data_IF_952795800392
#
_entry.id   IF_952795800392
#
_cell.length_a   1.000
_cell.length_b   1.000
_cell.length_c   1.000
_cell.angle_alpha   90.00
_cell.angle_beta   90.00
_cell.angle_gamma   90.00
#
_symmetry.space_group_name_H-M   'P 1'
#
loop_
_entity.id
_entity.type
_entity.pdbx_description
1 polymer ?
#
# COMPACT_ATOMS: atom_id res chain seq x y z
N UNK A 1 0.12 -3.37 -13.55
CA UNK A 1 -1.28 -2.29 -13.59
C UNK A 1 -1.04 -1.59 -15.15
N UNK A 2 -0.20 -1.04 -15.39
CA UNK A 2 0.07 -0.61 -16.61
C UNK A 2 0.01 -1.46 -17.51
N UNK A 3 1.09 -2.55 -17.86
CA UNK A 3 1.23 -3.65 -18.49
C UNK A 3 -0.13 -4.54 -18.41
N UNK A 4 -0.94 -4.70 -17.51
CA UNK A 4 -2.47 -5.42 -17.51
C UNK A 4 -3.08 -4.21 -18.06
N UNK A 5 -2.95 -3.40 -19.15
CA UNK A 5 -3.76 -2.43 -19.77
C UNK A 5 -4.83 -1.30 -18.95
N UNK A 6 -4.61 -0.84 -17.44
CA UNK A 6 -4.72 0.28 -17.32
C UNK A 6 -3.69 1.39 -17.45
N UNK A 7 -4.70 1.77 -17.66
CA UNK A 7 -4.01 3.46 -18.37
C UNK A 7 -3.62 4.12 -17.26
N UNK A 8 -2.03 4.86 -17.42
CA UNK A 8 -1.26 5.30 -16.14
C UNK A 8 -2.37 6.36 -15.48
N UNK A 9 -3.24 7.30 -16.39
CA UNK A 9 -3.75 8.22 -15.53
C UNK A 9 -4.68 8.32 -14.28
N UNK A 10 -5.02 6.96 -14.50
CA UNK A 10 -6.23 5.87 -14.17
C UNK A 10 -5.69 5.68 -12.71
N UNK A 11 -4.26 5.46 -12.33
CA UNK A 11 -3.34 5.03 -10.93
C UNK A 11 -2.96 6.45 -10.48
N UNK A 12 -3.31 6.23 -8.98
CA UNK A 12 -2.57 7.58 -8.35
C UNK A 12 -1.86 6.13 -7.62
N UNK A 13 -0.37 6.41 -6.95
CA UNK A 13 0.37 6.07 -5.96
C UNK A 13 0.90 6.99 -5.25
N UNK A 14 0.69 6.79 -3.70
CA UNK A 14 0.67 6.82 -2.80
C UNK A 14 1.23 6.83 -1.74
N UNK A 15 2.48 6.85 -1.20
CA UNK A 15 3.54 6.06 -0.37
C UNK A 15 3.18 6.95 1.32
N UNK A 16 2.87 5.53 2.47
CA UNK A 16 2.43 6.24 4.05
C UNK A 16 3.35 6.01 4.91
N UNK A 17 4.03 5.54 4.69
CA UNK A 17 5.59 5.50 5.19
C UNK A 17 4.64 4.38 6.75
N UNK A 18 5.33 4.78 7.61
CA UNK A 18 5.20 4.64 9.41
C UNK A 18 4.11 5.08 9.78
N UNK A 19 2.91 6.17 8.59
CA UNK A 19 2.25 7.30 9.06
C UNK A 19 0.59 6.09 9.83
N UNK A 20 0.13 5.37 8.63
CA UNK A 20 -0.89 4.84 8.92
C UNK A 20 -0.67 3.11 8.60
N UNK A 21 -0.39 2.61 9.86
CA UNK A 21 0.36 1.19 10.83
C UNK A 21 -1.31 0.64 10.70
N UNK A 22 -1.17 -0.82 10.48
CA UNK A 22 -2.18 -1.19 10.73
C UNK A 22 -1.99 -2.30 11.74
N UNK A 23 -1.26 -2.57 11.95
CA UNK A 23 -0.32 -3.64 13.48
C UNK A 23 0.01 -2.50 14.29
N UNK A 24 0.82 -2.74 15.68
CA UNK A 24 1.99 -2.18 16.08
C UNK A 24 3.13 -2.53 15.59
N UNK A 25 3.88 -1.92 15.55
CA UNK A 25 5.09 -2.12 15.02
C UNK A 25 6.30 -2.26 16.07
N UNK A 26 6.03 -3.28 16.76
CA UNK A 26 6.56 -3.96 17.92
C UNK A 26 6.92 -5.03 17.87
N UNK A 27 6.69 -6.12 16.57
CA UNK A 27 6.95 -7.43 16.45
C UNK A 27 7.60 -7.29 14.96
N UNK A 28 8.33 -8.49 14.42
CA UNK A 28 8.24 -8.82 13.28
C UNK A 28 7.25 -8.74 12.49
N UNK A 29 6.28 -9.83 13.27
CA UNK A 29 5.16 -10.40 12.64
C UNK A 29 4.17 -9.15 12.07
N UNK A 30 4.13 -8.18 12.81
CA UNK A 30 3.37 -6.89 13.08
C UNK A 30 4.12 -6.03 11.72
N UNK A 31 5.32 -5.77 11.93
CA UNK A 31 6.21 -4.86 10.69
C UNK A 31 6.05 -5.82 9.37
N UNK A 32 5.68 -7.10 9.40
CA UNK A 32 5.44 -8.01 7.93
C UNK A 32 3.78 -7.22 7.31
N UNK A 33 3.15 -7.37 8.45
CA UNK A 33 2.01 -6.76 8.47
C UNK A 33 1.45 -5.37 7.65
N UNK A 34 2.49 -4.52 8.24
CA UNK A 34 2.51 -3.20 7.83
C UNK A 34 3.15 -3.12 6.52
N UNK A 35 4.45 -3.93 5.91
CA UNK A 35 4.61 -3.74 4.60
C UNK A 35 3.63 -3.92 3.81
N UNK A 36 2.49 -3.23 3.48
CA UNK A 36 1.61 -3.42 2.28
C UNK A 36 0.66 -2.49 1.54
N UNK A 37 0.49 -3.00 -0.08
CA UNK A 37 -0.13 -1.88 -0.52
C UNK A 37 -1.94 -2.40 -0.50
N UNK A 38 -2.06 -0.88 -0.73
CA UNK A 38 -3.56 -0.63 -0.63
C UNK A 38 -4.15 -0.32 -1.55
N UNK A 39 -5.38 -0.92 -2.60
CA UNK A 39 -5.82 -0.42 -3.39
C UNK A 39 -7.47 0.03 -3.13
N UNK A 40 -7.76 1.36 -3.70
CA UNK A 40 -8.85 2.17 -3.54
C UNK A 40 -9.59 2.33 -4.69
N UNK A 41 -10.83 1.83 -5.19
CA UNK A 41 -11.20 2.18 -5.98
C UNK A 41 -12.44 3.75 -5.74
N UNK A 42 -12.28 4.91 -6.62
CA UNK A 42 -13.08 5.64 -6.63
C UNK A 42 -14.27 5.74 -7.81
#
# INVERSE_FOLDING_TARGET
MVNAGIGKDRINAKGFGETHPKAKNDSDENRQLNRRIELKFL
#
